data_IF_465587646171
#
_entry.id   IF_465587646171
#
_cell.length_a   1.000
_cell.length_b   1.000
_cell.length_c   1.000
_cell.angle_alpha   90.00
_cell.angle_beta   90.00
_cell.angle_gamma   90.00
#
_symmetry.space_group_name_H-M   'P 1'
#
loop_
_entity.id
_entity.type
_entity.pdbx_description
1 polymer ?
#
# COMPACT_ATOMS: atom_id res chain seq x y z
N UNK A 1 2.13 -9.03 15.10
CA UNK A 1 2.83 -9.97 14.16
C UNK A 1 1.78 -9.98 12.55
N UNK A 2 2.14 -9.68 11.91
CA UNK A 2 1.90 -9.87 10.35
C UNK A 2 1.75 -11.39 10.06
N UNK A 3 1.00 -12.53 9.04
CA UNK A 3 1.43 -13.99 8.76
C UNK A 3 1.58 -13.76 7.16
N UNK A 4 2.73 -14.63 7.10
CA UNK A 4 3.31 -14.36 5.36
C UNK A 4 2.58 -15.46 5.14
N UNK A 5 1.73 -15.24 4.16
CA UNK A 5 1.33 -16.48 3.33
C UNK A 5 2.06 -16.63 1.64
N UNK A 6 2.86 -17.28 1.34
CA UNK A 6 3.63 -18.35 0.59
C UNK A 6 3.19 -19.03 0.55
N UNK A 7 1.50 -19.08 0.29
CA UNK A 7 0.70 -20.18 -0.30
C UNK A 7 1.16 -20.98 -1.36
N UNK A 8 2.19 -21.99 -1.00
CA UNK A 8 2.57 -23.23 -1.31
C UNK A 8 1.08 -23.95 -1.07
N UNK A 9 0.99 -24.58 -2.09
CA UNK A 9 -0.37 -25.20 -2.16
C UNK A 9 -1.38 -25.82 -0.42
N UNK A 10 -3.04 -26.23 -1.26
CA UNK A 10 -3.66 -26.50 -0.22
C UNK A 10 -4.68 -26.25 1.27
N UNK A 11 -5.90 -25.44 0.10
CA UNK A 11 -7.20 -25.39 1.08
C UNK A 11 -8.04 -25.49 0.24
N UNK A 12 -9.45 -26.61 0.55
CA UNK A 12 -9.98 -26.92 -0.15
C UNK A 12 -11.30 -25.54 0.05
N UNK A 13 -12.10 -25.84 -1.05
CA UNK A 13 -13.27 -25.21 -1.50
C UNK A 13 -14.29 -26.10 -0.16
N UNK A 14 -14.98 -24.37 0.70
CA UNK A 14 -16.05 -24.22 0.96
C UNK A 14 -16.50 -22.95 1.82
N UNK A 15 -17.92 -22.30 1.14
CA UNK A 15 -18.75 -21.89 2.03
C UNK A 15 -18.59 -20.33 1.72
N UNK A 16 -19.21 -19.56 1.29
CA UNK A 16 -19.14 -17.98 0.30
C UNK A 16 -19.48 -17.21 1.69
N UNK A 17 -18.93 -15.85 1.59
CA UNK A 17 -19.35 -14.77 2.06
C UNK A 17 -19.13 -13.34 1.14
N UNK A 18 -20.16 -12.34 0.66
CA UNK A 18 -19.10 -11.64 -0.42
C UNK A 18 -17.61 -10.95 0.56
N UNK A 19 -16.71 -10.92 0.08
CA UNK A 19 -15.44 -10.57 0.35
C UNK A 19 -14.64 -9.65 -0.31
N UNK A 20 -14.91 -8.73 -0.95
CA UNK A 20 -14.26 -7.46 -1.75
C UNK A 20 -13.50 -7.94 -3.01
N UNK A 21 -13.86 -7.99 -4.24
CA UNK A 21 -13.88 -8.70 -5.43
C UNK A 21 -11.78 -8.54 -5.77
N UNK A 22 -11.31 -8.42 -4.65
CA UNK A 22 -9.59 -8.23 -4.74
C UNK A 22 -8.99 -9.94 -4.18
N UNK A 23 -9.42 -11.16 -5.68
CA UNK A 23 -8.50 -12.17 -5.06
C UNK A 23 -6.55 -11.96 -4.84
N UNK A 24 -6.30 -12.20 -4.00
CA UNK A 24 -4.50 -11.92 -3.98
C UNK A 24 -3.90 -12.48 -4.65
N UNK A 25 -4.45 -14.13 -4.81
CA UNK A 25 -4.17 -14.75 -6.32
C UNK A 25 -3.94 -14.61 -7.59
N UNK A 26 -5.25 -13.61 -7.87
CA UNK A 26 -5.19 -12.88 -9.22
C UNK A 26 -4.26 -11.62 -9.60
N UNK A 27 -3.46 -11.26 -8.30
CA UNK A 27 -2.74 -10.00 -8.68
C UNK A 27 -1.17 -10.79 -9.09
N UNK A 28 -1.23 -11.38 -8.40
CA UNK A 28 0.29 -12.23 -8.22
C UNK A 28 0.91 -12.65 -9.75
N UNK A 29 1.80 -11.80 -10.23
CA UNK A 29 2.11 -11.58 -11.63
C UNK A 29 1.79 -10.47 -12.60
N UNK A 30 0.49 -10.20 -12.20
CA UNK A 30 -0.20 -8.70 -13.14
C UNK A 30 0.97 -7.70 -12.88
N UNK A 31 0.34 -6.62 -14.09
CA UNK A 31 1.22 -5.58 -14.13
C UNK A 31 0.54 -4.75 -13.00
N UNK A 32 1.52 -4.03 -12.10
CA UNK A 32 0.89 -2.65 -11.38
C UNK A 32 1.37 -1.40 -12.17
N UNK A 33 0.32 -0.10 -12.29
CA UNK A 33 0.41 1.35 -12.59
C UNK A 33 0.00 2.26 -11.67
N UNK A 34 0.73 3.56 -11.95
CA UNK A 34 0.83 4.53 -11.22
C UNK A 34 -0.68 5.40 -11.40
N UNK A 35 -0.87 6.49 -10.68
CA UNK A 35 -1.97 7.28 -10.66
C UNK A 35 -1.74 7.75 -12.28
N UNK A 36 -1.25 8.10 -12.92
CA UNK A 36 -0.64 8.44 -14.04
C UNK A 36 -1.54 7.76 -15.04
N UNK A 37 -1.22 6.04 -14.70
CA UNK A 37 -1.33 5.05 -15.89
C UNK A 37 0.22 4.50 -16.28
N UNK A 38 1.28 4.99 -15.68
CA UNK A 38 2.53 4.70 -16.34
C UNK A 38 3.00 2.92 -15.77
N UNK A 39 3.45 2.27 -16.04
CA UNK A 39 4.14 0.64 -15.69
C UNK A 39 4.68 1.37 -14.45
N UNK A 40 4.56 0.66 -13.13
CA UNK A 40 5.37 0.58 -12.07
C UNK A 40 6.16 -0.83 -12.33
N UNK A 41 5.78 -1.76 -12.37
CA UNK A 41 5.90 -3.11 -12.33
C UNK A 41 5.60 -4.56 -12.36
N UNK A 42 5.43 -5.34 -12.07
CA UNK A 42 4.67 -6.78 -11.61
C UNK A 42 4.87 -6.92 -10.16
N UNK A 43 3.63 -7.72 -9.81
CA UNK A 43 3.17 -7.66 -8.47
C UNK A 43 3.85 -9.49 -8.38
N UNK A 44 4.95 -8.97 -7.12
CA UNK A 44 5.36 -10.67 -6.48
C UNK A 44 4.45 -10.91 -5.50
N UNK A 45 4.28 -10.63 -4.53
CA UNK A 45 3.74 -11.03 -3.64
C UNK A 45 2.65 -9.83 -3.04
N UNK A 46 1.61 -10.32 -2.38
CA UNK A 46 0.64 -9.90 -1.42
C UNK A 46 0.34 -9.80 0.04
N UNK A 47 0.74 -9.22 0.44
CA UNK A 47 0.80 -9.27 2.50
C UNK A 47 -0.80 -9.05 2.59
N UNK A 48 -1.42 -9.96 3.59
CA UNK A 48 -2.22 -9.50 4.26
C UNK A 48 -2.90 -9.65 5.51
N UNK A 49 -3.33 -8.52 6.66
CA UNK A 49 -3.07 -7.88 7.93
C UNK A 49 -3.88 -9.11 8.25
N UNK A 50 -3.31 -9.95 9.39
CA UNK A 50 -3.57 -11.05 10.20
C UNK A 50 -5.03 -11.05 11.15
N UNK A 51 -5.56 -9.76 11.69
CA UNK A 51 -6.63 -9.00 12.45
C UNK A 51 -7.53 -9.13 11.80
N UNK A 52 -7.54 -8.92 10.33
CA UNK A 52 -8.86 -8.75 9.62
C UNK A 52 -8.66 -9.98 8.14
N UNK A 53 -7.68 -10.17 8.08
CA UNK A 53 -7.33 -11.04 6.77
C UNK A 53 -7.36 -10.30 5.32
N UNK A 54 -7.72 -9.54 5.63
CA UNK A 54 -7.65 -8.16 3.58
C UNK A 54 -6.28 -7.99 3.55
N UNK A 55 -6.06 -7.90 2.44
CA UNK A 55 -5.14 -7.36 1.75
C UNK A 55 -5.08 -6.26 1.71
N UNK A 56 -3.19 -5.81 2.39
CA UNK A 56 -3.22 -4.58 3.14
C UNK A 56 -1.91 -3.92 1.92
N UNK A 57 -0.95 -4.77 1.78
CA UNK A 57 0.51 -4.43 0.75
C UNK A 57 0.94 -5.55 -0.04
N UNK A 58 0.94 -4.65 -0.75
CA UNK A 58 1.58 -5.15 -2.09
C UNK A 58 3.66 -5.33 -3.10
N UNK A 59 4.42 -6.54 -2.96
CA UNK A 59 5.08 -6.37 -3.23
C UNK A 59 5.45 -6.22 -4.43
N UNK A 60 5.88 -5.23 -5.61
CA UNK A 60 6.00 -4.61 -6.57
C UNK A 60 7.85 -4.45 -7.29
N UNK A 61 7.71 -5.84 -7.86
CA UNK A 61 9.45 -5.90 -8.62
C UNK A 61 9.66 -4.88 -9.67
N UNK A 62 10.28 -3.90 -9.28
CA UNK A 62 9.85 -2.85 -10.29
C UNK A 62 11.22 -2.81 -11.50
N UNK A 63 11.97 -3.69 -11.42
CA UNK A 63 12.92 -3.71 -12.72
C UNK A 63 13.93 -5.37 -11.97
N UNK A 64 15.10 -5.54 -13.10
CA UNK A 64 16.43 -6.12 -13.17
C UNK A 64 17.61 -5.77 -12.00
N UNK A 65 17.28 -4.52 -11.25
CA UNK A 65 18.48 -3.35 -10.75
C UNK A 65 17.72 -2.80 -8.94
N UNK A 66 16.05 -3.04 -9.46
CA UNK A 66 15.44 -1.58 -8.73
C UNK A 66 15.13 -2.89 -7.65
N UNK A 67 15.10 -2.60 -6.67
CA UNK A 67 14.57 -3.31 -5.32
C UNK A 67 13.16 -3.31 -5.27
N UNK A 68 12.32 -4.55 -4.85
CA UNK A 68 11.25 -4.49 -4.73
C UNK A 68 10.77 -3.65 -3.87
N UNK A 69 8.96 -3.05 -4.26
CA UNK A 69 8.92 -1.68 -3.89
C UNK A 69 7.42 -2.34 -3.37
N UNK A 70 7.10 -1.94 -2.09
CA UNK A 70 5.73 -2.00 -1.05
C UNK A 70 4.73 -0.91 -1.27
N UNK A 71 3.69 -1.54 -1.49
CA UNK A 71 2.61 -0.60 -2.28
C UNK A 71 1.93 -0.90 -1.47
N UNK A 72 0.55 0.52 -0.76
CA UNK A 72 -0.25 0.23 -0.14
C UNK A 72 -1.92 0.00 -1.26
N UNK A 73 -2.42 -1.32 -0.93
CA UNK A 73 -3.59 -1.86 -1.31
C UNK A 73 -4.97 -0.95 -0.83
N UNK A 74 -5.00 -0.42 0.03
CA UNK A 74 -6.29 0.07 0.38
C UNK A 74 -6.62 1.26 -0.07
N UNK A 75 -5.85 2.36 -0.40
CA UNK A 75 -6.63 2.98 -1.96
C UNK A 75 -6.61 2.76 -2.90
N UNK A 76 -5.97 1.33 -2.81
CA UNK A 76 -5.42 1.24 -5.01
C UNK A 76 -6.45 0.44 -5.32
N UNK A 77 -7.02 0.22 -6.39
CA UNK A 77 -7.95 -0.66 -7.05
C UNK A 77 -7.54 -1.69 -8.46
N UNK A 78 -7.97 -2.38 -8.65
CA UNK A 78 -8.16 -3.40 -9.81
C UNK A 78 -8.64 -2.91 -10.78
N UNK A 79 -8.44 -2.96 -12.22
CA UNK A 79 -8.49 -2.43 -12.60
C UNK A 79 -8.18 -3.21 -14.21
N UNK A 80 -8.92 -4.32 -14.70
CA UNK A 80 -8.89 -5.13 -15.43
C UNK A 80 -8.32 -6.08 -15.19
N UNK A 81 -7.56 -6.16 -14.19
CA UNK A 81 -6.70 -7.96 -13.77
C UNK A 81 -5.62 -6.97 -13.27
N UNK A 82 -4.86 -5.43 -13.64
CA UNK A 82 -3.97 -4.87 -13.06
C UNK A 82 -4.29 -3.80 -11.55
N UNK A 83 -2.88 -3.49 -11.14
CA UNK A 83 -3.34 -3.14 -9.84
C UNK A 83 -2.68 -1.57 -10.50
N UNK A 84 -3.96 -0.28 -9.84
CA UNK A 84 -3.83 0.31 -10.16
C UNK A 84 -3.63 1.47 -8.55
N UNK A 85 -2.44 1.96 -8.35
CA UNK A 85 -2.24 2.71 -7.18
C UNK A 85 -2.18 4.21 -7.60
N UNK A 86 -3.11 4.61 -5.95
CA UNK A 86 -3.60 6.30 -6.79
C UNK A 86 -1.70 6.93 -6.22
N UNK A 87 -0.68 6.71 -6.38
CA UNK A 87 0.48 6.95 -6.21
C UNK A 87 1.31 7.47 -7.36
N UNK A 88 2.38 8.06 -7.52
CA UNK A 88 3.46 8.43 -7.98
C UNK A 88 4.29 7.41 -8.62
N UNK A 89 4.86 6.47 -9.49
CA UNK A 89 5.88 5.31 -9.70
C UNK A 89 7.48 5.79 -8.69
N UNK A 90 7.59 7.83 -8.39
CA UNK A 90 8.35 7.86 -8.16
C UNK A 90 8.88 7.73 -6.74
N UNK A 91 7.79 8.00 -5.75
CA UNK A 91 7.13 7.34 -4.48
C UNK A 91 7.48 6.40 -3.67
N UNK A 92 6.57 5.00 -5.04
CA UNK A 92 7.05 3.83 -4.68
C UNK A 92 8.16 3.41 -5.14
N UNK A 93 9.02 4.07 -5.97
CA UNK A 93 10.55 3.30 -5.83
C UNK A 93 11.21 4.12 -4.96
N UNK A 94 10.90 5.16 -3.68
CA UNK A 94 11.55 5.56 -2.99
C UNK A 94 11.10 4.82 -1.72
N UNK A 95 10.41 4.07 -1.55
CA UNK A 95 9.62 3.07 -0.37
C UNK A 95 10.67 2.54 0.26
N UNK A 96 10.66 2.34 1.55
CA UNK A 96 12.14 1.70 1.72
C UNK A 96 11.81 0.07 1.80
N UNK A 97 12.58 -0.66 1.71
CA UNK A 97 12.70 -2.27 0.97
C UNK A 97 12.87 -3.10 2.25
N UNK A 98 11.92 -4.00 2.60
CA UNK A 98 12.29 -4.78 3.70
C UNK A 98 12.59 -6.23 3.52
N UNK A 99 12.72 -6.39 1.66
CA UNK A 99 12.95 -7.78 1.25
C UNK A 99 11.59 -8.52 1.07
N UNK A 100 11.23 -8.60 -0.15
CA UNK A 100 9.98 -9.74 -0.33
C UNK A 100 10.69 -11.32 0.11
N UNK A 101 9.42 -12.28 0.47
CA UNK A 101 9.49 -13.48 0.78
C UNK A 101 9.87 -13.75 2.54
N UNK A 102 9.72 -12.30 3.21
CA UNK A 102 9.85 -12.47 4.87
C UNK A 102 8.81 -11.63 4.90
N UNK A 103 8.64 -12.13 6.67
CA UNK A 103 7.56 -11.07 7.04
C UNK A 103 7.86 -9.94 7.26
N UNK A 104 6.40 -9.24 7.08
CA UNK A 104 6.40 -7.29 7.22
C UNK A 104 6.06 -7.59 8.70
N UNK A 105 7.53 -7.03 9.69
CA UNK A 105 6.93 -6.66 10.76
C UNK A 105 6.32 -5.41 11.28
N UNK A 106 5.46 -5.44 12.35
CA UNK A 106 4.64 -4.16 12.37
C UNK A 106 5.65 -2.94 12.30
N UNK A 107 6.65 -2.86 12.86
CA UNK A 107 7.34 -1.74 12.51
C UNK A 107 7.76 -1.22 11.53
N UNK A 108 7.92 -1.82 10.62
CA UNK A 108 8.44 -1.51 9.09
C UNK A 108 6.83 -1.19 8.21
N UNK A 109 5.62 -2.34 8.95
CA UNK A 109 4.39 -1.39 8.05
C UNK A 109 4.27 0.03 8.69
N UNK A 110 4.31 0.34 9.87
CA UNK A 110 4.44 1.67 10.31
C UNK A 110 4.91 2.45 9.27
N UNK A 111 6.60 2.31 8.83
CA UNK A 111 7.17 3.15 8.39
C UNK A 111 6.53 3.18 6.54
N UNK A 112 6.82 2.09 6.43
CA UNK A 112 5.48 2.43 4.90
C UNK A 112 4.37 3.46 5.10
N UNK A 113 3.15 3.25 6.42
CA UNK A 113 2.80 4.13 6.80
C UNK A 113 2.88 6.09 6.47
N UNK A 114 3.82 5.39 7.08
CA UNK A 114 4.19 6.89 7.30
C UNK A 114 5.26 7.41 5.95
N UNK A 115 5.49 6.56 4.88
CA UNK A 115 6.25 6.71 3.89
C UNK A 115 4.92 7.74 2.49
N UNK A 116 3.72 6.70 3.02
CA UNK A 116 2.56 6.96 1.95
C UNK A 116 1.93 8.05 2.49
N UNK A 117 2.04 8.52 3.58
CA UNK A 117 1.18 9.31 4.82
C UNK A 117 -0.04 8.47 4.65
N UNK A 118 -0.53 7.43 5.03
CA UNK A 118 -1.46 6.66 4.97
C UNK A 118 -1.69 6.68 6.85
N UNK A 119 -1.16 7.00 7.26
CA UNK A 119 -2.04 7.76 8.81
C UNK A 119 -3.16 7.84 9.04
N UNK A 120 -3.49 6.99 9.75
CA UNK A 120 -5.05 6.37 9.92
C UNK A 120 -5.94 7.91 9.87
N UNK A 121 -6.63 8.12 9.04
CA UNK A 121 -7.10 9.64 9.17
C UNK A 121 -6.45 10.88 10.05
N UNK A 122 -5.29 11.34 9.52
CA UNK A 122 -5.33 12.37 10.14
C UNK A 122 -6.14 13.47 9.70
N UNK A 123 -6.81 14.43 10.71
CA UNK A 123 -7.54 15.03 10.30
C UNK A 123 -6.99 16.41 9.42
N UNK A 124 -7.64 17.28 8.64
CA UNK A 124 -6.57 17.67 7.98
C UNK A 124 -5.82 18.91 8.90
N UNK A 125 -4.51 18.98 8.50
CA UNK A 125 -3.70 20.19 9.57
C UNK A 125 -4.82 21.59 9.45
N UNK A 126 -4.44 21.56 10.65
CA UNK A 126 -5.57 22.90 11.09
C UNK A 126 -5.06 24.06 10.46
N UNK A 127 -6.05 24.43 9.94
CA UNK A 127 -6.48 25.44 8.85
C UNK A 127 -5.33 26.61 10.05
N UNK A 128 -4.06 26.67 10.12
CA UNK A 128 -3.79 28.13 10.89
C UNK A 128 -3.56 29.40 9.97
N UNK A 129 -4.50 29.23 9.41
CA UNK A 129 -5.11 30.95 8.85
C UNK A 129 -5.33 31.45 10.48
N UNK A 130 -4.30 32.02 11.29
CA UNK A 130 -4.37 32.76 12.21
C UNK A 130 -3.80 33.72 11.68
N UNK A 131 -4.56 34.74 11.43
CA UNK A 131 -4.20 36.12 10.43
C UNK A 131 -3.42 36.96 11.10
N UNK A 132 -2.23 36.94 10.14
CA UNK A 132 -1.85 38.91 10.61
C UNK A 132 -2.81 40.00 10.51
N UNK A 133 -2.80 40.60 11.31
CA UNK A 133 -3.62 41.95 11.35
C UNK A 133 -4.39 42.13 12.81
N UNK A 134 -4.40 42.83 13.85
CA UNK A 134 -3.87 44.27 13.74
C UNK A 134 -3.18 44.89 15.05
N UNK A 135 -2.19 44.81 15.67
CA UNK A 135 -1.77 46.77 15.50
C UNK A 135 -2.30 47.42 16.47
N UNK A 136 -1.07 47.83 17.07
CA UNK A 136 -1.42 49.06 17.87
C UNK A 136 -2.58 48.86 19.16
N UNK A 137 -2.09 49.18 20.45
CA UNK A 137 -2.59 50.53 20.80
C UNK A 137 -1.77 50.64 22.48
N UNK A 138 -0.69 51.57 22.76
CA UNK A 138 -0.10 51.87 24.06
C UNK A 138 -1.24 52.24 24.96
N UNK A 139 -0.95 51.91 26.50
CA UNK A 139 -1.21 52.85 27.14
C UNK A 139 -0.69 52.12 28.91
#
# INVERSE_FOLDING_TARGET
MCSFVVLTDEFATTGGTVQTDIDPRNLIGRKAFDSNGTKIGTIDEVYLDDATGVPEWAAIRTGLFSRDAFVPLEPSEIVEGALRIPFDRALIKDAPDFGVGRHLSPEQELQLYHHYGLDVASPPPPDRDFGRLAGSEDA
#
